data_IF_984290581071
#
_entry.id   IF_984290581071
#
_cell.length_a   1.000
_cell.length_b   1.000
_cell.length_c   1.000
_cell.angle_alpha   90.00
_cell.angle_beta   90.00
_cell.angle_gamma   90.00
#
_symmetry.space_group_name_H-M   'P 1'
#
loop_
_entity.id
_entity.type
_entity.pdbx_description
1 polymer ?
#
# COMPACT_ATOMS: atom_id res chain seq x y z
N UNK A 1 18.67 4.35 -1.32
CA UNK A 1 17.18 3.80 -1.76
C UNK A 1 15.75 5.17 -0.31
N UNK A 2 15.02 5.77 -0.91
CA UNK A 2 14.46 6.32 -0.26
C UNK A 2 13.27 5.64 0.33
N UNK A 3 12.35 6.34 1.03
CA UNK A 3 11.38 5.67 1.91
C UNK A 3 10.66 6.25 2.54
N UNK A 4 9.17 5.61 2.14
CA UNK A 4 8.09 6.24 2.20
C UNK A 4 6.47 5.75 3.03
N UNK A 5 6.20 6.20 3.64
CA UNK A 5 5.35 5.49 4.45
C UNK A 5 3.76 5.63 4.24
N UNK A 6 2.44 4.69 4.24
CA UNK A 6 1.39 4.95 3.69
C UNK A 6 0.61 4.16 5.20
N UNK A 7 -0.12 4.86 5.64
CA UNK A 7 -1.04 4.36 6.73
C UNK A 7 -2.61 4.59 6.65
N UNK A 8 -2.87 3.31 6.58
CA UNK A 8 -4.12 2.77 5.84
C UNK A 8 -4.88 2.28 7.14
N UNK A 9 -6.05 3.05 6.99
CA UNK A 9 -6.87 3.21 8.45
C UNK A 9 -7.74 1.89 8.62
N UNK A 10 -7.69 1.65 10.13
CA UNK A 10 -7.71 -0.05 10.45
C UNK A 10 -9.69 -0.62 10.37
N UNK A 11 -10.47 0.38 9.70
CA UNK A 11 -11.51 -0.25 9.29
C UNK A 11 -11.41 -1.14 7.83
N UNK A 12 -9.93 -1.31 7.45
CA UNK A 12 -9.80 -1.96 6.06
C UNK A 12 -8.89 -3.66 6.19
N UNK A 13 -9.78 -4.47 6.17
CA UNK A 13 -9.29 -5.95 6.69
C UNK A 13 -8.01 -6.21 5.92
N UNK A 14 -7.48 -6.67 6.97
CA UNK A 14 -5.82 -7.48 6.40
C UNK A 14 -5.83 -7.68 5.29
N UNK A 15 -6.73 -8.48 4.81
CA UNK A 15 -6.50 -9.61 3.28
C UNK A 15 -6.79 -8.50 2.44
N UNK A 16 -8.06 -7.89 2.97
CA UNK A 16 -8.08 -6.38 1.36
C UNK A 16 -6.71 -5.79 1.07
N UNK A 17 -6.29 -5.42 2.35
CA UNK A 17 -4.23 -4.72 1.84
C UNK A 17 -3.24 -5.65 0.91
N UNK A 18 -3.08 -6.77 1.96
CA UNK A 18 -2.26 -8.11 1.09
C UNK A 18 -2.98 -8.27 -0.26
N UNK A 19 -4.23 -8.43 -0.51
CA UNK A 19 -4.49 -8.47 -1.88
C UNK A 19 -4.05 -7.56 -2.72
N UNK A 20 -4.60 -6.14 -2.07
CA UNK A 20 -3.50 -4.56 -3.32
C UNK A 20 -2.52 -4.39 -3.30
N UNK A 21 -1.65 -5.23 -2.20
CA UNK A 21 -0.06 -5.67 -2.54
C UNK A 21 0.03 -6.14 -3.45
N UNK A 22 -0.37 -7.51 -3.20
CA UNK A 22 -0.49 -9.07 -4.31
C UNK A 22 -0.61 -8.29 -5.46
N UNK A 23 -1.88 -7.18 -5.76
CA UNK A 23 -1.92 -7.06 -7.05
C UNK A 23 -0.96 -5.74 -7.72
N UNK A 24 -0.14 -5.06 -6.53
CA UNK A 24 0.74 -4.31 -7.40
C UNK A 24 1.49 -4.59 -7.08
N UNK A 25 2.06 -6.15 -7.06
CA UNK A 25 3.34 -6.70 -7.47
C UNK A 25 3.58 -7.11 -8.70
N UNK A 26 2.05 -7.32 -9.56
CA UNK A 26 2.00 -7.83 -11.03
C UNK A 26 1.86 -6.38 -11.71
N UNK A 27 2.43 -5.14 -10.66
CA UNK A 27 2.60 -4.14 -11.84
C UNK A 27 3.81 -4.04 -12.30
N UNK A 28 4.29 -3.85 -13.52
CA UNK A 28 5.87 -4.73 -14.31
C UNK A 28 6.26 -3.04 -14.22
N UNK A 29 5.94 -1.68 -13.84
CA UNK A 29 6.27 -0.74 -13.77
C UNK A 29 6.51 -0.24 -12.18
N UNK A 30 6.12 -1.21 -11.06
CA UNK A 30 6.71 -1.22 -9.84
C UNK A 30 7.09 -2.12 -9.40
N UNK A 31 7.46 -3.59 -10.25
CA UNK A 31 8.43 -4.50 -9.85
C UNK A 31 9.66 -4.48 -8.91
N UNK A 32 10.15 -3.26 -8.93
CA UNK A 32 11.48 -3.04 -8.17
C UNK A 32 11.24 -2.43 -6.67
N UNK A 33 10.06 -1.62 -6.63
CA UNK A 33 9.23 -1.17 -5.75
C UNK A 33 9.42 -1.99 -4.19
N UNK A 34 10.04 -2.09 -3.16
CA UNK A 34 9.93 -2.51 -1.96
C UNK A 34 8.92 -2.11 -1.00
N UNK A 35 8.34 -3.29 -0.27
CA UNK A 35 7.50 -3.04 0.31
C UNK A 35 7.47 -3.55 1.69
N UNK A 36 7.26 -3.06 3.02
CA UNK A 36 6.83 -3.79 4.41
C UNK A 36 5.61 -3.27 5.01
N UNK A 37 4.56 -3.90 5.38
CA UNK A 37 3.20 -3.83 5.76
C UNK A 37 3.94 -4.42 7.50
N UNK A 38 2.68 -3.08 8.33
CA UNK A 38 2.76 -3.40 9.51
C UNK A 38 1.82 -4.76 10.12
N UNK A 39 2.28 -5.86 10.87
CA UNK A 39 1.18 -6.96 11.10
C UNK A 39 0.33 -5.94 11.95
N UNK A 40 -0.97 -5.76 11.78
CA UNK A 40 -1.97 -4.92 12.71
C UNK A 40 -3.42 -5.71 12.57
N UNK A 41 -4.19 -5.52 13.62
CA UNK A 41 -5.53 -5.99 13.81
C UNK A 41 -6.17 -4.99 14.06
N UNK A 42 -7.59 -4.90 13.09
CA UNK A 42 -8.78 -4.21 13.17
C UNK A 42 -9.09 -3.96 14.68
N UNK A 43 -9.16 -2.73 15.12
CA UNK A 43 -9.62 -1.48 14.65
C UNK A 43 -8.14 -0.51 14.25
N UNK A 44 -6.54 -1.57 14.88
CA UNK A 44 -5.42 -0.26 14.31
C UNK A 44 -5.03 0.02 12.80
N UNK A 45 -5.13 0.86 12.96
CA UNK A 45 -4.09 1.29 11.48
C UNK A 45 -2.97 0.43 11.17
N UNK A 46 -3.17 0.37 9.57
CA UNK A 46 -1.62 -0.52 9.46
C UNK A 46 -0.81 0.37 8.32
N UNK A 47 0.42 -0.13 8.75
CA UNK A 47 1.48 0.97 8.35
C UNK A 47 1.97 0.40 6.96
N UNK A 48 2.36 0.47 5.52
CA UNK A 48 2.80 0.11 4.60
C UNK A 48 4.32 1.22 4.08
N UNK A 49 5.26 0.44 4.77
CA UNK A 49 6.96 1.09 3.91
C UNK A 49 7.01 0.85 2.84
N UNK A 50 7.23 1.67 2.08
CA UNK A 50 7.64 1.73 0.36
C UNK A 50 9.08 2.07 0.64
N UNK A 51 10.19 1.12 -0.15
CA UNK A 51 11.47 1.64 -0.68
C UNK A 51 11.73 1.38 -1.82
N UNK A 52 12.47 2.27 -2.42
CA UNK A 52 12.74 2.47 -4.38
C UNK A 52 13.84 3.11 -4.33
N UNK A 53 14.54 3.15 -5.33
CA UNK A 53 15.11 4.02 -5.82
C UNK A 53 14.92 5.51 -6.32
N UNK A 54 13.87 5.71 -7.13
CA UNK A 54 13.29 6.97 -7.24
C UNK A 54 12.40 7.13 -5.99
N UNK A 55 12.36 8.87 -6.09
CA UNK A 55 10.90 8.77 -5.05
C UNK A 55 9.46 9.09 -6.17
N UNK A 56 9.67 9.30 -7.29
CA UNK A 56 8.19 9.01 -8.44
C UNK A 56 7.98 7.75 -8.13
N UNK A 57 8.62 6.42 -7.94
CA UNK A 57 8.08 5.59 -7.29
C UNK A 57 7.60 4.67 -6.83
N UNK A 58 7.87 5.94 -5.41
CA UNK A 58 6.93 5.71 -4.47
C UNK A 58 5.84 5.94 -4.41
N UNK A 59 5.83 7.40 -4.94
CA UNK A 59 4.72 7.71 -4.76
C UNK A 59 3.59 7.27 -5.90
N UNK A 60 4.19 6.56 -7.09
CA UNK A 60 3.33 5.97 -8.14
C UNK A 60 2.70 4.56 -7.29
N UNK A 61 3.31 3.84 -6.49
CA UNK A 61 3.03 2.72 -5.57
C UNK A 61 2.46 2.69 -4.59
N UNK A 62 2.46 4.11 -4.23
CA UNK A 62 1.70 4.36 -3.20
C UNK A 62 0.30 4.94 -3.74
N UNK A 63 -0.22 6.12 -4.60
CA UNK A 63 -1.19 6.49 -5.19
C UNK A 63 -1.74 4.84 -5.90
N UNK A 64 -1.21 3.87 -6.66
CA UNK A 64 -1.58 2.86 -7.12
C UNK A 64 -2.14 1.68 -6.03
N UNK A 65 -1.30 1.72 -4.75
CA UNK A 65 -2.36 1.13 -3.12
C UNK A 65 -3.38 1.64 -3.18
N UNK A 66 -3.43 3.08 -3.20
CA UNK A 66 -4.83 3.44 -2.75
C UNK A 66 -5.85 3.22 -3.94
N UNK A 67 -5.38 3.32 -5.22
CA UNK A 67 -6.67 3.17 -6.11
C UNK A 67 -7.29 1.91 -6.28
N UNK A 68 -5.92 0.86 -5.16
CA UNK A 68 -6.50 -0.43 -5.51
C UNK A 68 -7.39 -0.73 -4.17
N UNK A 69 -7.29 -0.21 -2.95
CA UNK A 69 -8.24 -0.23 -2.27
C UNK A 69 -9.43 0.48 -2.15
N UNK A 70 -9.24 1.34 -2.89
CA UNK A 70 -10.97 2.28 -3.74
C UNK A 70 -11.44 1.64 -4.53
N UNK A 71 -10.92 1.03 -5.59
CA UNK A 71 -11.46 -0.29 -6.66
C UNK A 71 -12.09 -1.07 -6.15
N UNK A 72 -11.41 -1.41 -4.52
CA UNK A 72 -12.05 -2.86 -3.96
C UNK A 72 -13.26 -2.17 -2.91
N UNK A 73 -13.71 -0.70 -3.29
CA UNK A 73 -14.83 -0.46 -2.23
C UNK A 73 -14.23 -0.39 -0.69
N UNK A 74 -13.32 -0.16 -0.46
CA UNK A 74 -12.61 0.30 0.63
C UNK A 74 -12.07 2.13 0.48
N UNK A 75 -12.64 2.83 1.68
CA UNK A 75 -12.54 4.35 1.74
C UNK A 75 -11.44 4.58 2.58
N UNK A 76 -9.87 5.12 2.02
CA UNK A 76 -9.19 5.32 2.55
C UNK A 76 -9.39 6.76 3.54
N UNK A 77 -10.11 7.34 3.50
CA UNK A 77 -10.38 9.02 3.91
C UNK A 77 -11.90 9.15 4.62
N UNK A 78 -12.11 8.20 5.44
CA UNK A 78 -14.12 8.46 6.35
C UNK A 78 -14.00 9.81 6.66
#
# INVERSE_FOLDING_TARGET
>A
MPKDDLVIHGRIPEKAIRSALEALRLDNELSEVGWKASKSKPPRPTKVLFEADDIQDLRKAKTRLEKLLTDAGFDLYP
#
